data_IF_931849062088
#
_entry.id   IF_931849062088
#
_cell.length_a   1.000
_cell.length_b   1.000
_cell.length_c   1.000
_cell.angle_alpha   90.00
_cell.angle_beta   90.00
_cell.angle_gamma   90.00
#
_symmetry.space_group_name_H-M   'P 1'
#
loop_
_entity.id
_entity.type
_entity.pdbx_description
1 polymer ?
#
# COMPACT_ATOMS: atom_id res chain seq x y z
N UNK A 1 24.93 15.86 46.71
CA UNK A 1 24.35 15.73 45.26
C UNK A 1 24.25 14.11 44.58
N UNK A 2 25.24 13.69 44.42
CA UNK A 2 25.41 12.61 43.96
C UNK A 2 24.36 11.13 44.48
N UNK A 3 24.35 11.57 46.12
CA UNK A 3 23.58 10.85 47.49
C UNK A 3 22.01 10.96 47.17
N UNK A 4 21.24 12.62 46.61
CA UNK A 4 20.07 13.08 46.72
C UNK A 4 19.53 12.50 45.24
N UNK A 5 20.53 12.50 43.85
CA UNK A 5 19.65 12.04 42.43
C UNK A 5 19.92 10.39 42.65
N UNK A 6 20.40 9.77 43.61
CA UNK A 6 20.72 8.27 43.62
C UNK A 6 19.48 7.73 44.83
N UNK A 7 18.56 8.57 45.31
CA UNK A 7 18.26 8.29 46.36
C UNK A 7 16.90 8.30 45.69
N UNK A 8 16.33 9.69 45.16
CA UNK A 8 15.52 9.98 43.67
C UNK A 8 14.97 8.82 42.54
N UNK A 9 16.08 8.71 42.80
CA UNK A 9 16.23 7.40 41.44
C UNK A 9 15.30 6.15 41.89
N UNK A 10 15.81 5.82 43.24
CA UNK A 10 15.08 4.31 43.95
C UNK A 10 13.66 5.05 44.82
N UNK A 11 13.94 6.13 44.72
CA UNK A 11 12.42 6.45 44.79
C UNK A 11 11.00 6.12 44.13
N UNK A 12 11.69 7.18 42.94
CA UNK A 12 11.00 6.88 41.78
C UNK A 12 10.61 5.25 41.24
N UNK A 13 11.62 4.73 41.41
CA UNK A 13 11.65 2.90 40.76
C UNK A 13 10.55 2.19 42.38
N UNK A 14 10.83 2.82 43.34
CA UNK A 14 9.52 1.98 44.31
C UNK A 14 8.11 2.60 43.98
N UNK A 15 8.16 3.71 43.71
CA UNK A 15 6.47 4.37 43.49
C UNK A 15 6.46 3.65 42.23
N UNK A 16 6.96 2.62 41.20
CA UNK A 16 6.67 2.21 39.89
C UNK A 16 6.28 3.47 38.90
N UNK A 17 7.12 4.81 39.28
CA UNK A 17 6.98 6.36 38.67
C UNK A 17 7.41 5.87 37.10
N UNK A 18 7.54 5.10 36.49
CA UNK A 18 8.15 4.13 35.18
C UNK A 18 7.85 3.07 34.73
N UNK A 19 6.70 2.66 35.70
CA UNK A 19 5.89 0.85 34.78
C UNK A 19 5.65 1.62 33.59
N UNK A 20 5.20 0.92 32.87
CA UNK A 20 4.09 1.05 31.93
C UNK A 20 3.05 1.19 32.18
N UNK A 21 1.95 2.47 32.26
CA UNK A 21 0.53 2.34 31.88
C UNK A 21 -0.10 2.52 30.98
N UNK A 22 0.31 2.69 29.49
CA UNK A 22 0.24 3.31 28.71
C UNK A 22 0.48 2.83 27.52
N UNK A 23 -0.03 2.34 26.46
CA UNK A 23 0.22 2.15 25.38
C UNK A 23 -0.62 3.26 24.20
N UNK A 24 0.23 3.49 23.54
CA UNK A 24 -0.79 4.45 22.40
C UNK A 24 -0.17 4.61 21.00
N UNK A 25 -1.21 3.65 20.01
CA UNK A 25 -0.54 3.46 18.95
C UNK A 25 -1.79 4.24 18.25
N UNK A 26 -0.84 4.45 16.76
CA UNK A 26 -1.09 5.75 15.63
C UNK A 26 -1.11 5.17 14.29
N UNK A 27 -2.09 5.44 13.72
CA UNK A 27 -1.60 5.27 11.97
C UNK A 27 -2.43 4.03 11.68
N UNK A 28 -2.52 3.05 12.72
CA UNK A 28 -2.99 2.11 11.96
C UNK A 28 -4.42 2.43 11.63
N UNK A 29 -4.59 1.12 10.62
CA UNK A 29 -6.17 1.16 10.15
C UNK A 29 -6.61 0.01 9.56
N UNK A 30 -5.80 -0.65 8.89
CA UNK A 30 -6.10 -2.26 8.45
C UNK A 30 -5.47 -3.45 9.56
N UNK A 31 -4.17 -2.78 10.23
CA UNK A 31 -3.51 -3.13 11.01
C UNK A 31 -4.25 -3.53 12.41
N UNK A 32 -4.83 -4.64 13.18
CA UNK A 32 -5.58 -4.69 14.63
C UNK A 32 -4.53 -4.02 15.38
N UNK A 33 -4.79 -3.58 16.58
CA UNK A 33 -4.00 -3.30 17.54
C UNK A 33 -3.67 -4.29 18.13
N UNK A 34 -4.23 -5.46 18.58
CA UNK A 34 -3.84 -6.25 19.28
C UNK A 34 -3.07 -7.51 18.53
N UNK A 35 -2.70 -7.47 16.81
CA UNK A 35 -1.45 -8.07 16.52
C UNK A 35 -0.49 -7.23 16.56
N UNK A 36 -0.19 -5.95 16.87
CA UNK A 36 0.94 -5.04 16.88
C UNK A 36 1.13 -5.09 18.18
N UNK A 37 0.37 -5.19 19.42
CA UNK A 37 0.67 -5.88 20.93
C UNK A 37 0.74 -6.71 21.38
N UNK A 38 0.86 -7.82 20.54
CA UNK A 38 1.41 -8.98 20.35
C UNK A 38 2.86 -9.01 19.17
N UNK A 39 3.00 -8.43 18.89
CA UNK A 39 4.41 -8.37 18.14
C UNK A 39 5.09 -7.76 18.74
N UNK A 40 5.12 -6.44 20.05
CA UNK A 40 5.68 -5.85 20.80
C UNK A 40 6.38 -6.69 21.99
N UNK A 41 5.37 -7.49 22.41
CA UNK A 41 5.59 -8.40 23.88
C UNK A 41 5.99 -8.06 24.61
N UNK A 42 4.94 -7.00 24.74
CA UNK A 42 5.53 -5.90 26.44
C UNK A 42 4.53 -6.32 27.47
N UNK A 43 5.20 -6.88 28.48
CA UNK A 43 5.16 -6.65 29.72
C UNK A 43 4.48 -5.74 30.48
N UNK A 44 3.25 -4.95 31.02
CA UNK A 44 3.01 -3.67 31.47
C UNK A 44 3.38 -3.68 32.82
N UNK A 45 4.10 -4.53 33.72
CA UNK A 45 4.39 -3.93 35.22
C UNK A 45 6.47 -3.60 34.94
N UNK A 46 7.16 -4.02 33.72
CA UNK A 46 7.97 -3.30 33.57
C UNK A 46 8.26 -2.23 33.64
N UNK A 47 9.48 -1.35 33.43
CA UNK A 47 9.68 -0.06 33.08
C UNK A 47 10.00 0.45 31.86
N UNK A 48 9.09 1.33 31.14
CA UNK A 48 9.40 1.74 29.75
C UNK A 48 10.97 1.62 29.56
N UNK A 49 12.34 1.89 30.13
CA UNK A 49 13.17 2.13 30.07
C UNK A 49 13.73 0.38 30.06
N UNK A 50 13.42 -0.71 29.89
CA UNK A 50 13.56 -2.01 30.33
C UNK A 50 13.73 -2.09 28.78
N UNK A 51 12.71 -1.53 28.07
CA UNK A 51 12.55 -1.94 26.57
C UNK A 51 13.69 -1.57 25.49
N UNK A 52 14.11 -2.06 24.69
CA UNK A 52 14.80 -1.71 23.32
C UNK A 52 14.11 -1.17 22.49
N UNK A 53 14.12 -0.11 22.16
CA UNK A 53 12.93 0.45 21.34
C UNK A 53 12.94 0.05 19.89
N UNK A 54 14.73 -0.22 19.31
CA UNK A 54 14.52 -0.63 18.08
C UNK A 54 14.00 -2.04 17.90
N UNK A 55 13.97 -2.46 18.64
CA UNK A 55 13.73 -3.74 18.32
C UNK A 55 12.17 -4.19 19.02
N UNK A 56 11.28 -3.21 19.32
CA UNK A 56 10.22 -3.59 19.66
C UNK A 56 9.78 -2.40 17.93
N UNK A 57 10.81 -1.75 17.48
CA UNK A 57 10.11 -1.37 15.96
C UNK A 57 10.28 -2.06 15.49
N UNK A 58 11.50 -3.01 14.83
CA UNK A 58 11.71 -4.04 13.95
C UNK A 58 10.48 -5.18 13.97
N UNK A 59 10.17 -6.06 15.45
CA UNK A 59 9.46 -6.32 15.86
C UNK A 59 8.15 -6.24 15.32
N UNK A 60 7.19 -4.71 15.20
CA UNK A 60 6.20 -4.42 14.23
C UNK A 60 6.45 -4.11 12.91
N UNK A 61 7.45 -3.79 12.26
CA UNK A 61 7.82 -3.28 10.95
C UNK A 61 7.87 -4.76 10.05
N UNK A 62 7.64 -6.31 11.21
CA UNK A 62 7.52 -7.21 10.38
C UNK A 62 6.18 -7.41 10.43
N UNK A 63 5.37 -6.96 10.84
CA UNK A 63 4.14 -7.48 10.33
C UNK A 63 3.52 -6.86 8.84
N UNK A 64 3.19 -7.85 7.99
CA UNK A 64 3.34 -7.49 7.02
C UNK A 64 2.48 -6.32 6.03
N UNK A 65 1.74 -5.97 6.16
CA UNK A 65 1.02 -4.40 5.91
C UNK A 65 1.44 -3.21 6.62
N UNK A 66 2.38 -3.71 7.71
CA UNK A 66 3.35 -1.86 8.15
C UNK A 66 4.49 -2.03 7.06
N UNK A 67 4.57 -0.54 6.89
CA UNK A 67 5.69 -0.06 5.97
C UNK A 67 6.91 0.48 6.81
N UNK A 68 6.73 1.50 8.30
CA UNK A 68 7.52 1.98 9.29
C UNK A 68 6.77 2.01 10.29
N UNK A 69 7.20 2.05 11.36
CA UNK A 69 7.18 2.25 12.82
C UNK A 69 8.54 3.18 13.11
N UNK A 70 8.02 4.23 13.82
CA UNK A 70 8.52 4.96 15.22
C UNK A 70 7.92 4.91 16.30
N UNK A 71 8.56 4.08 17.37
CA UNK A 71 8.61 3.93 18.80
C UNK A 71 9.12 4.88 19.62
N UNK A 72 8.57 5.55 20.38
CA UNK A 72 9.02 6.50 21.41
C UNK A 72 8.46 6.55 22.97
N UNK A 73 9.12 7.02 23.63
CA UNK A 73 8.49 6.98 24.84
C UNK A 73 8.43 8.45 25.58
N UNK A 74 6.98 8.90 26.07
CA UNK A 74 6.69 9.89 26.62
C UNK A 74 6.10 9.83 28.13
N UNK A 75 7.41 10.23 28.78
CA UNK A 75 7.50 10.47 30.01
C UNK A 75 6.01 10.91 30.77
N UNK A 76 5.43 10.12 31.81
CA UNK A 76 6.81 9.01 32.47
C UNK A 76 6.22 7.33 32.09
N UNK A 77 5.44 7.16 31.52
CA UNK A 77 5.10 5.83 31.71
C UNK A 77 4.60 5.58 30.45
N UNK A 78 4.46 6.54 29.57
CA UNK A 78 3.40 6.01 27.75
C UNK A 78 4.61 5.72 27.03
N UNK A 79 4.63 4.45 26.55
CA UNK A 79 5.21 4.19 25.15
C UNK A 79 4.03 4.76 24.16
N UNK A 80 5.00 5.38 23.01
CA UNK A 80 3.97 6.13 21.55
C UNK A 80 4.66 5.30 20.66
N UNK A 81 3.78 4.35 19.47
CA UNK A 81 4.12 3.69 18.63
C UNK A 81 3.09 4.27 17.69
N UNK A 82 3.62 5.14 16.41
CA UNK A 82 3.48 5.54 15.43
C UNK A 82 3.70 4.61 13.87
N UNK A 83 2.58 4.49 13.79
CA UNK A 83 2.61 3.12 12.42
C UNK A 83 2.16 3.83 11.14
N UNK A 84 3.26 3.71 10.15
CA UNK A 84 2.45 3.83 8.58
C UNK A 84 2.59 2.92 7.77
N UNK A 85 1.06 2.55 7.72
CA UNK A 85 0.51 1.17 7.07
C UNK A 85 1.14 1.60 5.79
N UNK A 86 1.59 -0.14 4.78
CA UNK A 86 1.54 -0.02 3.37
C UNK A 86 0.34 -0.01 2.70
N UNK A 87 0.21 1.22 1.54
CA UNK A 87 -1.42 1.01 1.40
C UNK A 87 -1.03 0.32 -0.44
N UNK A 88 -1.46 -0.39 -0.63
CA UNK A 88 -2.02 -1.59 -1.76
C UNK A 88 -2.86 -0.48 -2.60
N UNK A 89 -1.96 -0.78 -4.16
CA UNK A 89 -2.52 -0.23 -5.19
C UNK A 89 -3.01 -1.15 -6.48
N UNK A 90 -2.96 -2.26 -6.27
CA UNK A 90 -3.20 -2.90 -7.07
C UNK A 90 -3.41 -4.67 -6.75
N UNK A 91 -4.35 -5.44 -7.42
CA UNK A 91 -4.66 -6.70 -6.74
C UNK A 91 -4.12 -7.80 -8.06
N UNK A 92 -3.04 -8.39 -7.84
CA UNK A 92 -2.18 -8.96 -8.76
C UNK A 92 -2.76 -10.93 -8.77
N UNK A 93 -3.50 -11.39 -9.78
CA UNK A 93 -3.71 -12.51 -9.80
C UNK A 93 -2.56 -13.47 -10.42
N UNK A 94 -1.61 -14.81 -9.55
CA UNK A 94 -0.61 -15.16 -10.08
C UNK A 94 -1.15 -16.63 -10.20
N UNK A 95 -1.07 -17.01 -11.23
CA UNK A 95 -1.74 -18.71 -10.97
C UNK A 95 -2.70 -18.98 -9.55
N UNK A 96 -2.68 -19.53 -8.69
CA UNK A 96 -3.52 -19.88 -7.62
C UNK A 96 -3.07 -18.69 -6.16
N UNK A 97 -2.61 -17.99 -6.85
CA UNK A 97 -1.97 -17.07 -4.88
C UNK A 97 -2.56 -15.74 -6.05
N UNK A 98 -3.13 -14.39 -4.52
CA UNK A 98 -3.20 -13.13 -4.77
C UNK A 98 -2.19 -12.72 -3.92
N UNK A 99 -2.10 -11.30 -4.61
CA UNK A 99 -0.80 -10.35 -3.99
C UNK A 99 -1.53 -9.26 -4.39
N UNK A 100 -1.26 -8.83 -3.24
CA UNK A 100 -1.41 -6.53 -3.39
C UNK A 100 0.40 -5.99 -3.73
N UNK A 101 -0.06 -5.21 -4.24
CA UNK A 101 1.26 -4.68 -4.67
C UNK A 101 0.98 -3.20 -4.41
N UNK A 102 1.93 -2.19 -3.64
CA UNK A 102 2.29 -1.04 -2.70
C UNK A 102 3.42 0.16 -3.94
N UNK A 103 2.91 1.06 -3.95
CA UNK A 103 3.74 1.95 -4.86
C UNK A 103 5.10 1.59 -4.72
N UNK A 104 5.99 1.26 -3.92
CA UNK A 104 7.21 0.65 -3.46
C UNK A 104 7.35 -1.19 -4.70
N UNK A 105 6.23 -1.31 -4.95
CA UNK A 105 6.08 -2.84 -5.97
C UNK A 105 6.59 -3.85 -4.77
N UNK A 106 6.50 -3.79 -3.56
CA UNK A 106 6.04 -4.16 -2.33
C UNK A 106 5.17 -5.37 -2.34
N UNK A 107 5.11 -6.78 -2.58
CA UNK A 107 4.18 -7.39 -2.56
C UNK A 107 3.52 -8.34 -0.95
N UNK A 108 2.11 -8.76 -1.13
CA UNK A 108 1.73 -8.54 0.47
C UNK A 108 0.59 -9.18 0.06
N UNK A 109 1.10 -10.32 0.57
CA UNK A 109 -0.17 -11.40 0.14
C UNK A 109 -1.35 -11.52 0.80
N UNK A 110 -2.95 -11.21 -0.38
CA UNK A 110 -3.97 -10.77 -0.26
C UNK A 110 -4.88 -12.08 0.19
N UNK A 111 -5.24 -11.82 1.69
CA UNK A 111 -6.46 -12.60 2.30
C UNK A 111 -7.49 -12.03 2.25
N UNK A 112 -8.72 -12.67 2.70
CA UNK A 112 -10.01 -12.30 2.31
C UNK A 112 -10.29 -10.83 3.10
N UNK A 113 -9.64 -10.79 4.05
CA UNK A 113 -9.68 -9.80 4.84
C UNK A 113 -9.73 -8.48 4.16
N UNK A 114 -8.36 -8.53 4.00
CA UNK A 114 -7.27 -7.33 3.07
C UNK A 114 -8.29 -7.25 1.37
N UNK A 115 -8.95 -8.33 0.66
CA UNK A 115 -8.89 -8.10 -0.41
C UNK A 115 -10.52 -6.82 -0.22
N UNK A 116 -11.35 -7.26 1.14
CA UNK A 116 -12.53 -6.72 1.57
C UNK A 116 -12.19 -5.20 1.92
N UNK A 117 -10.78 -4.84 2.47
CA UNK A 117 -10.52 -3.76 2.91
C UNK A 117 -10.01 -2.89 2.22
N UNK A 118 -9.33 -3.38 0.65
CA UNK A 118 -8.28 -2.50 -0.41
C UNK A 118 -9.15 -2.65 -1.39
N UNK A 119 -10.17 -1.13 -1.80
CA UNK A 119 -10.87 -1.47 -3.14
C UNK A 119 -9.84 -0.63 -4.29
N UNK A 120 -8.88 -1.90 -4.96
CA UNK A 120 -7.81 -1.41 -5.96
C UNK A 120 -8.65 -2.41 -6.95
N UNK A 121 -7.93 -1.68 -8.27
CA UNK A 121 -8.34 -2.70 -9.27
C UNK A 121 -7.36 -3.75 -9.43
N UNK A 122 -7.81 -4.79 -10.21
CA UNK A 122 -7.53 -6.32 -10.51
C UNK A 122 -6.19 -6.70 -11.29
N UNK A 123 -5.22 -6.56 -11.30
CA UNK A 123 -4.79 -6.96 -12.68
C UNK A 123 -4.50 -8.65 -12.90
N UNK A 124 -4.68 -9.08 -14.09
CA UNK A 124 -4.70 -10.25 -14.93
C UNK A 124 -3.80 -10.43 -15.84
N UNK A 125 -2.93 -11.19 -16.08
CA UNK A 125 -2.41 -11.57 -17.19
C UNK A 125 -2.91 -12.91 -17.56
N UNK A 126 -2.49 -12.64 -18.90
CA UNK A 126 -3.56 -13.82 -19.70
C UNK A 126 -2.17 -14.43 -21.08
N UNK A 127 -1.42 -15.04 -20.64
CA UNK A 127 -0.06 -15.48 -21.52
C UNK A 127 0.00 -17.05 -21.31
N UNK A 128 0.92 -17.60 -22.73
CA UNK A 128 0.83 -18.88 -22.07
C UNK A 128 1.67 -19.46 -21.59
N UNK A 129 2.62 -18.64 -20.90
CA UNK A 129 3.21 -19.01 -19.58
C UNK A 129 2.48 -18.36 -18.05
N UNK A 130 2.88 -19.10 -17.08
CA UNK A 130 1.99 -18.44 -16.37
C UNK A 130 3.41 -17.42 -15.66
N UNK A 131 2.97 -16.28 -15.05
CA UNK A 131 3.74 -15.49 -14.44
C UNK A 131 4.36 -15.44 -13.10
N UNK A 132 5.43 -15.16 -12.45
CA UNK A 132 5.59 -15.42 -11.23
C UNK A 132 6.25 -13.90 -11.01
N UNK A 133 6.34 -13.82 -9.36
CA UNK A 133 6.89 -12.42 -8.53
C UNK A 133 8.33 -12.54 -9.05
N UNK A 134 8.55 -11.28 -9.49
CA UNK A 134 10.07 -10.89 -10.21
C UNK A 134 10.17 -10.99 -11.44
N UNK A 135 9.09 -10.93 -12.34
CA UNK A 135 9.09 -11.18 -13.82
C UNK A 135 9.31 -10.16 -14.46
N UNK A 136 9.50 -9.76 -15.68
CA UNK A 136 9.72 -8.62 -16.33
C UNK A 136 8.56 -8.21 -16.08
N UNK A 137 7.50 -9.12 -17.23
CA UNK A 137 6.02 -8.28 -17.71
C UNK A 137 5.54 -8.05 -15.92
N UNK A 138 5.41 -8.88 -15.13
CA UNK A 138 4.99 -7.86 -13.88
C UNK A 138 5.33 -6.89 -13.38
N UNK A 139 6.53 -6.82 -13.14
CA UNK A 139 7.56 -5.21 -13.07
C UNK A 139 6.77 -4.21 -13.99
N UNK A 140 6.68 -4.58 -15.27
CA UNK A 140 6.27 -3.57 -16.20
C UNK A 140 5.07 -2.95 -16.09
N UNK A 141 4.33 -4.04 -15.94
CA UNK A 141 2.79 -3.80 -15.66
C UNK A 141 2.54 -2.84 -14.40
N UNK A 142 3.34 -3.35 -13.35
CA UNK A 142 3.34 -2.85 -12.17
C UNK A 142 3.99 -1.16 -12.42
N UNK A 143 4.95 -0.78 -13.18
CA UNK A 143 4.60 0.37 -13.35
C UNK A 143 4.19 1.34 -13.99
N UNK A 144 3.18 0.46 -15.39
CA UNK A 144 1.89 1.33 -15.83
C UNK A 144 1.33 2.06 -14.90
N UNK A 145 0.88 0.88 -13.98
CA UNK A 145 -0.73 1.34 -12.79
C UNK A 145 0.31 2.52 -11.93
N UNK A 146 1.71 2.36 -11.25
CA UNK A 146 2.02 3.42 -10.62
C UNK A 146 2.06 4.65 -11.29
N UNK A 147 2.75 4.92 -12.46
CA UNK A 147 2.88 6.03 -13.63
C UNK A 147 1.16 6.62 -13.65
N UNK A 148 0.24 5.47 -14.28
CA UNK A 148 -1.22 5.52 -13.87
C UNK A 148 -2.07 6.57 -12.90
N UNK A 149 -1.24 6.12 -12.00
CA UNK A 149 -1.74 6.85 -10.50
C UNK A 149 -1.41 8.36 -10.29
N UNK A 150 -0.34 8.28 -10.87
CA UNK A 150 0.67 9.66 -10.70
C UNK A 150 0.17 10.63 -11.77
N UNK A 151 0.02 9.92 -12.80
CA UNK A 151 -0.04 11.16 -14.11
C UNK A 151 -1.39 10.99 -14.32
N UNK A 152 -2.42 10.44 -14.24
CA UNK A 152 -4.10 10.67 -14.49
C UNK A 152 -4.97 9.69 -13.42
N UNK A 153 -4.71 9.95 -12.08
CA UNK A 153 -5.32 9.30 -10.96
C UNK A 153 -6.71 9.23 -11.11
N UNK A 154 -7.59 10.29 -11.96
CA UNK A 154 -8.90 10.18 -11.93
C UNK A 154 -9.12 9.14 -12.84
N UNK A 155 -8.68 8.55 -13.56
CA UNK A 155 -8.49 7.41 -14.84
C UNK A 155 -8.18 6.35 -13.64
N UNK A 156 -7.10 6.17 -13.18
CA UNK A 156 -6.62 5.13 -11.69
C UNK A 156 -8.09 4.91 -10.95
N UNK A 157 -8.63 6.03 -10.10
CA UNK A 157 -9.60 5.55 -9.31
C UNK A 157 -11.37 5.14 -10.27
N UNK A 158 -10.99 4.87 -11.31
CA UNK A 158 -12.00 4.71 -12.09
C UNK A 158 -11.86 2.94 -12.95
N UNK A 159 -10.28 2.56 -12.86
CA UNK A 159 -10.17 1.23 -12.90
C UNK A 159 -10.51 0.46 -12.07
N UNK A 160 -11.17 -0.71 -12.82
CA UNK A 160 -11.85 -2.00 -11.91
C UNK A 160 -10.90 -3.08 -12.76
N UNK A 161 -9.95 -3.23 -13.73
CA UNK A 161 -9.21 -4.24 -14.29
C UNK A 161 -7.73 -3.68 -15.13
N UNK A 162 -6.87 -3.61 -15.25
CA UNK A 162 -5.67 -4.02 -15.89
C UNK A 162 -5.41 -5.53 -16.15
N UNK A 163 -5.59 -5.44 -17.98
CA UNK A 163 -5.06 -6.83 -18.17
C UNK A 163 -4.07 -6.85 -19.26
N UNK A 164 -3.01 -7.73 -18.91
CA UNK A 164 -1.80 -7.94 -19.83
C UNK A 164 -1.67 -9.29 -20.02
N UNK A 165 -1.58 -8.80 -21.54
CA UNK A 165 -1.58 -10.36 -22.69
C UNK A 165 -0.75 -9.91 -23.96
N UNK A 166 0.38 -11.14 -23.88
CA UNK A 166 1.09 -10.67 -24.91
C UNK A 166 2.01 -9.60 -25.43
N UNK A 167 2.29 -8.89 -24.26
CA UNK A 167 2.95 -7.71 -24.35
C UNK A 167 1.97 -6.80 -24.55
N UNK A 168 0.48 -6.87 -24.65
CA UNK A 168 -0.60 -5.61 -24.85
C UNK A 168 -1.10 -5.67 -23.70
N UNK A 169 -1.77 -3.85 -23.24
CA UNK A 169 -1.74 -3.38 -22.11
C UNK A 169 -3.31 -3.07 -22.57
N UNK A 170 -4.64 -3.66 -21.82
CA UNK A 170 -5.59 -2.89 -21.86
C UNK A 170 -6.30 -2.76 -20.13
N UNK A 171 -6.77 -1.76 -20.42
CA UNK A 171 -7.71 -1.32 -19.06
C UNK A 171 -9.32 -1.34 -19.00
N UNK A 172 -9.67 -1.75 -18.32
CA UNK A 172 -11.50 -1.63 -18.33
C UNK A 172 -11.62 -0.75 -17.23
N UNK A 173 -12.57 0.23 -17.30
CA UNK A 173 -13.27 0.87 -16.04
C UNK A 173 -14.11 0.51 -15.17
N UNK A 174 -14.68 0.90 -14.50
CA UNK A 174 -15.94 0.84 -13.80
C UNK A 174 -16.81 0.45 -14.28
N UNK A 175 -17.36 1.28 -14.90
CA UNK A 175 -18.47 1.49 -16.37
C UNK A 175 -18.57 0.14 -17.13
N UNK A 176 -17.30 -0.17 -17.21
CA UNK A 176 -16.80 -1.22 -18.27
C UNK A 176 -16.43 -0.75 -19.31
N UNK A 177 -15.93 0.25 -19.74
CA UNK A 177 -15.14 1.29 -20.71
C UNK A 177 -13.90 0.29 -21.41
N UNK A 178 -13.78 -0.24 -22.34
CA UNK A 178 -12.47 -0.77 -22.56
C UNK A 178 -11.55 -0.20 -23.37
N UNK A 179 -10.17 0.09 -23.11
CA UNK A 179 -9.28 1.26 -23.43
C UNK A 179 -8.21 0.14 -23.61
N UNK A 180 -7.81 -0.10 -24.97
CA UNK A 180 -6.90 -0.38 -25.39
C UNK A 180 -5.33 0.18 -25.86
N UNK A 181 -4.54 0.05 -25.07
CA UNK A 181 -2.91 1.03 -25.21
C UNK A 181 -1.90 0.05 -26.12
N UNK A 182 -2.28 -1.61 -26.56
CA UNK A 182 -0.93 -1.43 -27.29
C UNK A 182 -0.19 -2.41 -26.51
N UNK A 183 1.18 -2.21 -27.26
CA UNK A 183 2.41 -3.14 -26.42
C UNK A 183 3.41 -1.81 -26.16
N UNK A 184 3.64 -0.95 -26.83
CA UNK A 184 4.60 0.21 -26.98
C UNK A 184 4.00 1.64 -26.33
N UNK A 185 5.02 1.88 -25.55
CA UNK A 185 4.58 3.46 -24.69
C UNK A 185 3.05 3.87 -24.10
N UNK A 186 3.02 2.55 -23.31
CA UNK A 186 1.59 2.25 -22.62
C UNK A 186 1.96 3.68 -21.41
N UNK A 187 2.98 4.03 -21.10
CA UNK A 187 2.85 4.97 -19.95
C UNK A 187 2.66 6.42 -20.76
N UNK A 188 2.93 6.99 -22.44
CA UNK A 188 3.13 7.83 -22.93
C UNK A 188 1.55 7.79 -23.59
N UNK A 189 0.86 7.02 -23.72
CA UNK A 189 -0.78 6.68 -24.12
C UNK A 189 -1.30 7.67 -23.24
N UNK A 190 -1.11 7.01 -21.57
CA UNK A 190 -1.82 8.05 -20.58
C UNK A 190 -2.15 8.97 -20.45
N UNK A 191 -0.89 9.97 -21.07
CA UNK A 191 -0.85 11.52 -20.99
C UNK A 191 -1.59 11.85 -21.99
N UNK A 192 -1.67 10.93 -23.65
CA UNK A 192 -2.60 11.28 -24.57
C UNK A 192 -4.40 11.00 -24.13
N UNK A 193 -4.45 10.30 -23.25
CA UNK A 193 -5.70 9.62 -22.55
C UNK A 193 -5.99 11.19 -21.85
N UNK A 194 -5.21 11.48 -20.99
CA UNK A 194 -5.57 12.88 -20.31
C UNK A 194 -5.66 13.75 -20.85
N UNK A 195 -5.34 14.02 -22.07
CA UNK A 195 -5.74 14.78 -22.88
C UNK A 195 -6.71 14.87 -23.33
N UNK A 196 -7.27 13.85 -23.85
CA UNK A 196 -8.53 13.49 -24.80
C UNK A 196 -9.44 13.51 -23.68
N UNK A 197 -9.71 12.97 -22.17
CA UNK A 197 -10.33 13.19 -21.50
C UNK A 197 -10.55 14.70 -21.33
N UNK A 198 -9.68 15.56 -21.15
CA UNK A 198 -9.83 17.14 -20.98
C UNK A 198 -10.90 18.28 -22.24
N UNK A 199 -10.27 17.49 -23.60
CA UNK A 199 -10.81 18.18 -25.02
C UNK A 199 -12.31 17.19 -24.46
N UNK A 200 -12.79 16.05 -24.62
CA UNK A 200 -14.49 15.44 -24.05
C UNK A 200 -14.82 16.12 -23.17
N UNK A 201 -14.55 16.95 -21.84
CA UNK A 201 -15.06 17.07 -20.99
C UNK A 201 -16.45 17.84 -20.26
N UNK A 202 -16.38 18.73 -21.25
CA UNK A 202 -17.57 19.90 -21.42
C UNK A 202 -18.61 18.54 -22.15
N UNK A 203 -18.66 17.56 -22.85
CA UNK A 203 -19.36 17.20 -23.21
C UNK A 203 -20.09 15.37 -23.00
N UNK A 204 -18.59 14.66 -22.99
CA UNK A 204 -18.54 13.54 -22.89
C UNK A 204 -17.74 13.30 -21.70
N UNK A 205 -17.98 12.09 -20.52
CA UNK A 205 -16.90 11.39 -19.95
C UNK A 205 -16.13 9.98 -20.50
N UNK A 206 -14.87 10.02 -20.26
CA UNK A 206 -14.46 8.56 -20.72
C UNK A 206 -15.26 7.19 -20.75
N UNK A 207 -16.63 7.26 -19.86
CA UNK A 207 -17.06 6.36 -19.25
C UNK A 207 -18.28 5.93 -20.30
N UNK A 208 -19.16 7.49 -20.96
CA UNK A 208 -19.84 7.12 -22.50
C UNK A 208 -19.39 6.26 -23.36
N UNK A 209 -17.50 6.24 -23.53
CA UNK A 209 -17.61 4.71 -24.82
C UNK A 209 -17.39 3.36 -24.25
N UNK A 210 -18.10 2.82 -25.12
CA UNK A 210 -17.85 1.35 -24.88
C UNK A 210 -16.09 0.73 -25.42
N UNK A 211 -15.92 1.54 -25.51
CA UNK A 211 -14.43 1.42 -26.24
C UNK A 211 -13.40 2.07 -27.23
N UNK A 212 -12.37 2.22 -26.56
CA UNK A 212 -11.45 3.50 -26.96
C UNK A 212 -9.99 2.48 -27.14
N UNK A 213 -9.46 3.18 -28.68
CA UNK A 213 -8.21 2.36 -29.10
C UNK A 213 -7.06 3.25 -28.93
N UNK A 214 -6.18 3.00 -28.29
CA UNK A 214 -5.00 4.23 -28.38
C UNK A 214 -3.48 3.38 -29.16
N UNK A 215 -3.44 1.98 -29.64
CA UNK A 215 -3.14 0.97 -30.64
C UNK A 215 -2.08 1.88 -31.35
N UNK A 216 -2.86 2.91 -32.68
CA UNK A 216 -2.52 3.40 -33.47
C UNK A 216 -1.80 4.36 -33.17
N UNK A 217 -0.54 5.37 -33.43
CA UNK A 217 0.52 6.67 -33.05
C UNK A 217 -0.45 7.75 -33.13
N UNK A 218 -0.54 8.65 -32.86
CA UNK A 218 -1.57 9.65 -32.38
C UNK A 218 -3.05 9.22 -33.01
N UNK A 219 -3.90 8.33 -33.12
CA UNK A 219 -5.29 8.31 -33.34
C UNK A 219 -5.82 8.25 -31.58
N UNK A 220 -6.80 8.55 -31.67
CA UNK A 220 -7.89 8.13 -30.71
C UNK A 220 -8.89 7.34 -31.67
N UNK A 221 -9.30 6.26 -31.53
CA UNK A 221 -10.20 5.44 -31.97
C UNK A 221 -11.78 5.07 -30.71
N UNK A 222 -12.88 5.69 -31.05
CA UNK A 222 -13.72 5.68 -29.99
C UNK A 222 -15.10 4.99 -30.82
#
# INVERSE_FOLDING_TARGET
>A
LIAFVYCSVLYAQHIKLFSQEKIVILGNKYVAQNIILDAMNIDAEESIFSYNLGELQDNVESIEFVKSVKVSRILPSTLMIQILERAPIILVLLDDEKYFFDIDQTPLLANKEAINFFPVPIMTFTNDDPIKLGDFQLTTALRFVIKSKAIHNELYENLSEVRYKNNNLSLITDERTKIDLGDDEAIYKISILKEFQHTINDKRSLNDYSYIDLKIDNQIIV
#
